data_IF_134900032471
#
_entry.id   IF_134900032471
#
_cell.length_a   1.000
_cell.length_b   1.000
_cell.length_c   1.000
_cell.angle_alpha   90.00
_cell.angle_beta   90.00
_cell.angle_gamma   90.00
#
_symmetry.space_group_name_H-M   'P 1'
#
loop_
_entity.id
_entity.type
_entity.pdbx_description
1 polymer ?
#
# COMPACT_ATOMS: atom_id res chain seq x y z
N UNK A 1 -30.68 -1.84 20.81
CA UNK A 1 -29.54 -0.60 20.06
C UNK A 1 -29.79 -1.67 18.66
N UNK A 2 -29.52 -0.97 17.60
CA UNK A 2 -29.35 -1.19 16.29
C UNK A 2 -28.37 -0.65 15.68
N UNK A 3 -27.33 -1.86 15.67
CA UNK A 3 -25.74 -1.34 15.37
C UNK A 3 -26.00 -0.84 13.59
N UNK A 4 -25.35 0.40 13.66
CA UNK A 4 -25.78 0.60 11.90
C UNK A 4 -24.90 -0.39 11.17
N UNK A 5 -25.02 -1.19 10.17
CA UNK A 5 -24.86 -2.80 9.42
C UNK A 5 -22.96 -1.98 9.03
N UNK A 6 -22.57 -2.29 9.50
CA UNK A 6 -20.67 -2.57 8.64
C UNK A 6 -20.73 -2.17 7.39
N UNK A 7 -20.18 -0.83 6.71
CA UNK A 7 -20.07 -0.60 5.18
C UNK A 7 -18.52 -1.45 4.81
N UNK A 8 -18.89 -2.72 4.34
CA UNK A 8 -17.56 -3.51 4.23
C UNK A 8 -16.60 -2.71 2.76
N UNK A 9 -17.29 -2.19 1.91
CA UNK A 9 -16.34 -1.32 1.16
C UNK A 9 -15.81 -0.27 2.00
N UNK A 10 -16.40 0.66 3.19
CA UNK A 10 -15.49 1.02 4.11
C UNK A 10 -14.35 0.57 4.49
N UNK A 11 -14.71 -0.80 5.49
CA UNK A 11 -13.50 -1.54 5.66
C UNK A 11 -12.30 -1.81 4.95
N UNK A 12 -12.68 -2.29 4.08
CA UNK A 12 -11.44 -2.69 3.09
C UNK A 12 -11.00 -1.70 2.37
N UNK A 13 -11.50 -0.44 2.14
CA UNK A 13 -11.08 0.66 1.50
C UNK A 13 -9.93 1.44 2.08
N UNK A 14 -10.38 1.37 4.18
CA UNK A 14 -9.53 1.59 4.80
C UNK A 14 -7.77 0.76 5.31
N UNK A 15 -8.81 -0.48 5.08
CA UNK A 15 -7.39 -1.45 4.92
C UNK A 15 -6.45 -1.44 3.92
N UNK A 16 -6.71 -0.89 2.47
CA UNK A 16 -5.88 -0.99 1.78
C UNK A 16 -4.93 0.23 1.73
N UNK A 17 -5.75 0.82 1.94
CA UNK A 17 -5.18 2.90 2.51
C UNK A 17 -3.87 2.29 3.40
N UNK A 18 -3.98 2.15 4.74
CA UNK A 18 -3.55 1.82 5.41
C UNK A 18 -2.04 0.97 5.28
N UNK A 19 -2.41 -0.41 4.82
CA UNK A 19 -1.01 -1.22 4.16
C UNK A 19 -0.12 -0.25 2.78
N UNK A 20 -1.47 0.64 1.84
CA UNK A 20 0.02 1.24 1.24
C UNK A 20 0.45 2.31 1.77
N UNK A 21 0.23 2.74 2.69
CA UNK A 21 1.01 3.73 3.69
C UNK A 21 2.17 3.33 4.25
N UNK A 22 1.77 1.76 4.90
CA UNK A 22 2.85 0.89 5.84
C UNK A 22 3.96 0.73 4.74
N UNK A 23 3.45 0.30 3.66
CA UNK A 23 4.59 -0.04 2.75
C UNK A 23 5.75 1.53 2.02
N UNK A 24 4.76 2.42 2.03
CA UNK A 24 5.48 3.76 1.67
C UNK A 24 6.54 4.13 2.93
N UNK A 25 5.76 3.87 3.96
CA UNK A 25 7.04 4.13 5.09
C UNK A 25 8.00 3.16 4.91
N UNK A 26 7.68 2.21 4.90
CA UNK A 26 8.91 1.00 4.64
C UNK A 26 10.33 1.17 3.44
N UNK A 27 9.58 1.57 2.42
CA UNK A 27 10.06 1.43 1.37
C UNK A 27 10.81 3.26 1.19
N UNK A 28 10.15 3.98 1.55
CA UNK A 28 10.63 5.60 1.37
C UNK A 28 11.76 5.90 3.04
N UNK A 29 11.53 5.45 3.89
CA UNK A 29 12.18 5.81 5.32
C UNK A 29 13.43 4.38 5.33
N UNK A 30 12.83 3.45 4.83
CA UNK A 30 14.41 2.34 5.48
C UNK A 30 14.56 1.86 4.17
N UNK A 31 14.21 2.05 2.98
CA UNK A 31 14.82 1.73 1.98
C UNK A 31 15.68 2.85 1.44
N UNK A 32 14.78 3.64 1.53
CA UNK A 32 15.60 5.39 0.36
C UNK A 32 16.33 5.61 1.09
N UNK A 33 15.68 6.58 2.48
CA UNK A 33 16.44 7.34 3.59
C UNK A 33 17.61 6.91 4.15
N UNK A 34 17.03 5.94 4.99
CA UNK A 34 17.94 4.99 5.93
C UNK A 34 18.66 3.90 5.46
N UNK A 35 18.28 3.51 3.95
CA UNK A 35 19.27 2.60 3.20
C UNK A 35 19.51 1.53 3.81
N UNK A 36 18.63 1.02 5.24
CA UNK A 36 18.42 0.04 5.67
C UNK A 36 18.71 -1.47 5.13
N UNK A 37 17.80 -1.32 4.29
CA UNK A 37 17.45 -2.91 3.51
C UNK A 37 16.84 -2.73 2.12
N UNK A 38 17.10 -2.89 1.10
CA UNK A 38 16.37 -3.01 -0.05
C UNK A 38 15.21 -4.55 -0.18
N UNK A 39 14.30 -4.40 -0.40
CA UNK A 39 13.94 -5.60 -1.23
C UNK A 39 13.55 -6.86 -1.29
N UNK A 40 15.03 -6.88 -2.23
CA UNK A 40 15.81 -8.03 -2.85
C UNK A 40 16.64 -8.41 -2.17
N UNK A 41 17.79 -7.96 -1.07
CA UNK A 41 18.88 -7.70 -0.41
C UNK A 41 19.64 -8.93 0.29
N UNK A 42 18.47 -9.95 0.36
CA UNK A 42 18.87 -11.00 0.96
C UNK A 42 19.15 -12.33 0.13
N UNK A 43 19.05 -11.64 -1.37
CA UNK A 43 18.99 -12.72 -2.34
C UNK A 43 20.77 -13.26 -2.46
N UNK A 44 21.30 -14.50 -3.04
CA UNK A 44 22.74 -14.63 -3.22
C UNK A 44 23.64 -13.88 -4.45
N UNK A 45 24.49 -13.41 -4.03
CA UNK A 45 25.12 -13.19 -5.09
C UNK A 45 25.41 -13.43 -6.91
N UNK A 46 25.44 -12.87 -7.95
CA UNK A 46 25.24 -11.22 -7.79
C UNK A 46 24.20 -10.46 -7.63
N UNK A 47 22.49 -11.07 -7.62
CA UNK A 47 21.29 -10.63 -7.41
C UNK A 47 21.26 -9.40 -6.57
N UNK A 48 21.94 -9.70 -4.79
CA UNK A 48 21.66 -9.21 -4.01
C UNK A 48 22.14 -8.60 -3.69
N UNK A 49 23.29 -8.41 -3.93
CA UNK A 49 24.43 -6.70 -4.42
C UNK A 49 23.96 -6.22 -5.53
N UNK A 50 23.61 -6.37 -6.44
CA UNK A 50 22.61 -5.40 -7.94
C UNK A 50 21.89 -4.24 -7.17
N UNK A 51 22.65 -3.02 -7.64
CA UNK A 51 22.37 -1.66 -6.61
C UNK A 51 20.71 -1.15 -8.23
N UNK A 52 21.07 -1.94 -9.25
CA UNK A 52 20.26 -1.68 -10.09
C UNK A 52 18.90 -2.08 -10.45
N UNK A 53 19.04 -3.38 -9.73
CA UNK A 53 18.02 -4.78 -9.59
C UNK A 53 17.29 -3.94 -8.37
N UNK A 54 17.99 -4.34 -6.78
CA UNK A 54 17.01 -3.42 -5.89
C UNK A 54 16.77 -2.67 -5.52
N UNK A 55 17.59 -1.09 -6.98
CA UNK A 55 16.50 -0.20 -7.09
C UNK A 55 15.20 -0.23 -8.19
N UNK A 56 15.09 -1.80 -8.65
CA UNK A 56 13.98 -1.96 -9.54
C UNK A 56 13.06 -2.36 -9.17
N UNK A 57 13.59 -3.21 -8.15
CA UNK A 57 12.29 -4.18 -7.19
C UNK A 57 12.00 -3.25 -6.06
N UNK A 58 12.76 -2.13 -5.45
CA UNK A 58 11.73 -1.11 -4.51
C UNK A 58 10.86 -0.69 -4.97
N UNK A 59 11.34 -0.14 -6.39
CA UNK A 59 10.08 0.51 -6.99
C UNK A 59 8.43 0.26 -8.16
N UNK A 60 8.93 -0.94 -8.09
CA UNK A 60 7.71 -2.23 -8.36
C UNK A 60 7.43 -2.44 -6.97
N UNK A 61 7.64 -2.42 -5.96
CA UNK A 61 6.79 -2.43 -4.74
C UNK A 61 6.19 -0.95 -4.34
N UNK A 62 6.79 -0.26 -4.75
CA UNK A 62 6.09 1.42 -4.52
C UNK A 62 5.25 1.24 -5.73
N UNK A 63 4.99 1.19 -6.76
CA UNK A 63 4.14 1.21 -7.75
C UNK A 63 3.02 0.14 -7.34
N UNK A 64 3.16 -1.06 -6.85
CA UNK A 64 2.06 -1.60 -6.26
C UNK A 64 1.09 -0.83 -5.12
N UNK A 65 2.20 -0.13 -3.83
CA UNK A 65 1.96 0.04 -3.29
C UNK A 65 0.74 1.57 -3.58
N UNK A 66 1.12 2.15 -4.78
CA UNK A 66 0.13 3.22 -5.50
C UNK A 66 -0.91 2.69 -6.00
N UNK A 67 -0.93 1.37 -6.59
CA UNK A 67 -2.64 0.68 -6.78
C UNK A 67 -3.08 0.60 -5.75
N UNK A 68 -2.65 0.01 -4.79
CA UNK A 68 -3.67 -0.84 -3.59
C UNK A 68 -4.10 0.91 -2.82
N UNK A 69 -3.14 1.88 -2.74
CA UNK A 69 -3.49 3.17 -2.11
C UNK A 69 -4.79 4.06 -3.21
N UNK A 70 -4.56 3.99 -4.29
CA UNK A 70 -5.81 4.48 -5.63
C UNK A 70 -6.91 3.41 -5.76
N UNK A 71 -6.81 1.95 -4.96
CA UNK A 71 -8.44 0.94 -4.87
C UNK A 71 -8.68 1.68 -3.53
N UNK A 72 -7.75 1.32 -2.69
CA UNK A 72 -9.00 1.57 -1.12
C UNK A 72 -9.35 3.04 -1.35
N UNK A 73 -8.95 4.22 -1.64
CA UNK A 73 -9.43 5.63 -1.56
C UNK A 73 -10.74 5.18 -2.88
N UNK A 74 -10.80 4.65 -3.70
CA UNK A 74 -11.90 4.62 -4.50
C UNK A 74 -12.88 3.67 -3.82
N UNK A 75 -12.67 2.73 -3.12
CA UNK A 75 -13.33 2.02 -2.48
C UNK A 75 -14.07 2.63 -1.40
N UNK A 76 -13.41 4.15 -0.57
CA UNK A 76 -13.59 4.51 -0.02
C UNK A 76 -14.73 5.82 -0.37
N UNK A 77 -14.27 6.28 -1.63
CA UNK A 77 -15.34 7.28 -2.49
C UNK A 77 -16.96 6.70 -2.85
N UNK A 78 -16.81 4.87 -2.98
CA UNK A 78 -17.90 4.59 -3.19
C UNK A 78 -18.64 4.33 -2.32
N UNK A 79 -18.14 4.28 -0.98
CA UNK A 79 -18.94 3.93 0.06
C UNK A 79 -19.34 4.78 0.78
N UNK A 80 -18.57 5.97 0.86
CA UNK A 80 -19.20 7.48 1.04
C UNK A 80 -20.68 8.02 0.15
N UNK A 81 -20.43 7.71 -1.18
CA UNK A 81 -21.36 8.03 -2.10
C UNK A 81 -22.85 7.08 -2.05
N UNK A 82 -22.39 5.69 -1.82
CA UNK A 82 -23.75 4.92 -1.31
C UNK A 82 -24.60 4.67 -0.31
N UNK A 83 -23.23 5.78 0.95
CA UNK A 83 -24.34 6.40 2.08
C UNK A 83 -25.02 7.71 2.24
N UNK A 84 -24.84 8.21 1.16
CA UNK A 84 -25.85 9.36 0.69
C UNK A 84 -26.94 9.37 0.00
N UNK A 85 -27.07 8.58 -0.83
CA UNK A 85 -28.05 8.22 -1.63
C UNK A 85 -29.35 8.19 -0.50
N UNK A 86 -30.41 9.23 -0.36
CA UNK A 86 -31.70 8.74 0.13
C UNK A 86 -32.65 7.61 -0.78
N UNK A 87 -32.86 7.18 0.56
CA UNK A 87 -33.86 5.68 -0.04
C UNK A 87 -34.99 5.93 -0.27
#
# INVERSE_FOLDING_TARGET
>A
MNWPAINRKAVVGWLLVGFALAGFFDGIVLHQILQWHHLLSGLREPAGSDLRFQILADGLFHLLMYLLCILGTVLLVAARASGARPG
#
